data_IF_890878321737
#
_entry.id   IF_890878321737
#
_cell.length_a   1.000
_cell.length_b   1.000
_cell.length_c   1.000
_cell.angle_alpha   90.00
_cell.angle_beta   90.00
_cell.angle_gamma   90.00
#
_symmetry.space_group_name_H-M   'P 1'
#
loop_
_entity.id
_entity.type
_entity.pdbx_description
1 polymer ?
#
# COMPACT_ATOMS: atom_id res chain seq x y z
N UNK A 1 -8.63 16.80 1.09
CA UNK A 1 -8.83 15.46 0.18
C UNK A 1 -8.08 14.34 0.35
N UNK A 2 -8.86 14.03 0.77
CA UNK A 2 -8.95 12.11 0.78
C UNK A 2 -7.95 11.27 0.23
N UNK A 3 -7.73 11.46 -1.16
CA UNK A 3 -7.39 10.49 -2.16
C UNK A 3 -6.24 11.13 -2.17
N UNK A 4 -5.62 12.27 -1.77
CA UNK A 4 -4.09 12.79 -1.62
C UNK A 4 -3.05 12.01 -1.18
N UNK A 5 -3.09 11.24 -0.12
CA UNK A 5 -1.86 9.80 0.32
C UNK A 5 -2.08 9.09 -0.71
N UNK A 6 -2.65 8.83 -1.58
CA UNK A 6 -2.74 7.39 -3.04
C UNK A 6 -2.52 7.76 -3.99
N UNK A 7 -3.07 9.15 -4.66
CA UNK A 7 -2.49 9.24 -6.18
C UNK A 7 -1.76 10.04 -6.50
N UNK A 8 -0.81 10.62 -5.32
CA UNK A 8 0.61 10.95 -5.42
C UNK A 8 1.72 10.54 -5.65
N UNK A 9 1.80 9.34 -4.58
CA UNK A 9 2.91 8.24 -5.36
C UNK A 9 2.68 7.42 -6.70
N UNK A 10 1.20 7.12 -6.69
CA UNK A 10 0.99 6.50 -7.71
C UNK A 10 0.93 7.59 -9.29
N UNK A 11 0.77 8.28 -9.04
CA UNK A 11 1.07 9.98 -10.40
C UNK A 11 2.38 9.90 -10.50
N UNK A 12 3.46 9.69 -9.45
CA UNK A 12 4.56 9.65 -9.71
C UNK A 12 4.89 8.80 -10.04
N UNK A 13 4.98 7.92 -10.01
CA UNK A 13 5.86 6.35 -10.08
C UNK A 13 5.42 6.25 -11.75
N UNK A 14 3.76 6.45 -12.17
CA UNK A 14 3.29 6.44 -13.72
C UNK A 14 4.39 7.79 -14.56
N UNK A 15 4.80 8.57 -13.89
CA UNK A 15 5.25 9.66 -14.78
C UNK A 15 6.95 9.10 -14.97
N UNK A 16 7.71 8.96 -14.19
CA UNK A 16 8.62 8.02 -14.04
C UNK A 16 8.99 6.76 -14.72
N UNK A 17 7.73 6.05 -15.22
CA UNK A 17 7.66 4.90 -16.43
C UNK A 17 7.49 5.99 -17.36
N UNK A 18 6.88 6.88 -17.64
CA UNK A 18 6.60 7.44 -18.94
C UNK A 18 7.70 8.08 -19.38
N UNK A 19 8.63 8.75 -18.74
CA UNK A 19 10.11 9.48 -19.16
C UNK A 19 11.05 8.99 -19.13
N UNK A 20 10.68 7.37 -18.82
CA UNK A 20 11.94 6.19 -18.96
C UNK A 20 12.81 6.04 -17.61
N UNK A 21 12.75 6.34 -16.82
CA UNK A 21 12.98 6.45 -15.41
C UNK A 21 13.01 4.83 -14.77
N UNK A 22 12.02 4.44 -15.18
CA UNK A 22 11.64 3.15 -14.22
C UNK A 22 10.56 2.00 -15.40
N UNK A 23 11.13 0.89 -15.51
CA UNK A 23 10.85 -0.18 -16.79
C UNK A 23 9.12 -0.81 -16.20
N UNK A 24 9.19 -0.75 -14.90
CA UNK A 24 7.51 -1.07 -14.15
C UNK A 24 7.90 -0.88 -12.33
N UNK A 25 6.66 -0.55 -12.52
CA UNK A 25 6.20 0.30 -10.59
C UNK A 25 5.00 0.02 -10.37
N UNK A 26 4.99 -0.36 -9.18
CA UNK A 26 3.50 -0.80 -8.43
C UNK A 26 3.32 -0.37 -7.26
N UNK A 27 2.56 0.78 -7.02
CA UNK A 27 1.99 1.72 -6.15
C UNK A 27 1.47 1.00 -5.07
N UNK A 28 1.68 0.31 -4.01
CA UNK A 28 1.29 0.07 -3.11
C UNK A 28 0.78 0.76 -2.10
N UNK A 29 -0.91 0.85 -1.13
CA UNK A 29 -1.08 1.94 -0.06
C UNK A 29 -1.29 0.19 0.89
N UNK A 30 -0.04 1.10 1.75
CA UNK A 30 -1.00 -0.28 3.05
C UNK A 30 -1.44 0.59 4.06
N UNK A 31 -2.77 0.02 4.90
CA UNK A 31 -3.48 0.25 6.21
C UNK A 31 -3.67 -0.42 7.00
N UNK A 32 -3.64 -0.34 7.87
CA UNK A 32 -4.40 -1.22 8.89
C UNK A 32 -6.02 -1.83 8.54
N UNK A 33 -6.00 -3.29 8.78
CA UNK A 33 -7.49 -3.71 8.69
C UNK A 33 -8.54 -2.88 9.43
N UNK A 34 -9.85 -2.96 8.64
CA UNK A 34 -10.68 -2.29 9.14
C UNK A 34 -10.73 -0.75 8.63
N UNK A 35 -9.91 -0.19 8.86
CA UNK A 35 -9.43 1.38 8.28
C UNK A 35 -10.51 1.67 6.67
N UNK A 36 -11.78 1.42 7.35
CA UNK A 36 -13.16 2.25 6.13
C UNK A 36 -12.40 3.36 5.43
N UNK A 37 -12.06 4.26 5.98
CA UNK A 37 -11.40 5.64 5.25
C UNK A 37 -10.55 5.41 4.39
N UNK A 38 -9.49 4.27 4.27
CA UNK A 38 -8.82 3.90 3.00
C UNK A 38 -9.65 2.96 2.09
N UNK A 39 -10.10 1.98 2.29
CA UNK A 39 -10.93 1.38 1.62
C UNK A 39 -11.61 2.06 1.31
N UNK A 40 -12.85 3.07 1.43
CA UNK A 40 -13.53 3.53 0.65
C UNK A 40 -12.56 4.57 -0.15
N UNK A 41 -11.38 4.89 -0.11
CA UNK A 41 -10.43 6.41 -0.70
C UNK A 41 -10.11 5.05 -1.83
N UNK A 42 -9.93 4.03 -1.76
CA UNK A 42 -9.05 3.56 -2.57
C UNK A 42 -9.61 3.27 -4.00
N UNK A 43 -10.90 2.62 -3.32
CA UNK A 43 -11.74 2.13 -3.99
C UNK A 43 -12.25 3.33 -5.10
N UNK A 44 -12.60 4.15 -4.51
CA UNK A 44 -13.03 6.28 -5.66
C UNK A 44 -11.81 6.16 -6.37
N UNK A 45 -10.79 5.90 -5.65
CA UNK A 45 -9.39 6.17 -6.81
C UNK A 45 -9.63 5.13 -7.74
N UNK A 46 -9.57 3.88 -7.82
CA UNK A 46 -9.46 3.08 -8.69
C UNK A 46 -10.93 3.58 -9.85
N UNK A 47 -11.72 3.58 -9.33
CA UNK A 47 -12.80 4.04 -10.13
C UNK A 47 -12.76 5.25 -11.34
N UNK A 48 -11.56 6.30 -11.07
CA UNK A 48 -10.87 6.89 -11.90
C UNK A 48 -10.15 6.67 -12.73
N UNK A 49 -9.46 5.16 -12.14
CA UNK A 49 -8.24 4.73 -13.26
C UNK A 49 -8.36 3.93 -14.43
N UNK A 50 -7.66 4.19 -15.70
CA UNK A 50 -7.98 3.03 -16.66
C UNK A 50 -7.30 1.42 -16.45
N UNK A 51 -7.83 0.34 -16.94
CA UNK A 51 -7.46 -0.83 -16.36
C UNK A 51 -5.88 -0.95 -16.15
N UNK A 52 -5.04 -0.39 -17.28
CA UNK A 52 -3.76 -0.22 -16.63
C UNK A 52 -3.31 0.62 -15.66
N UNK A 53 -3.89 1.65 -15.06
CA UNK A 53 -3.56 2.49 -13.83
C UNK A 53 -3.87 1.62 -13.21
N UNK A 54 -5.05 0.76 -13.00
CA UNK A 54 -5.88 -0.28 -12.00
C UNK A 54 -4.43 -1.20 -11.69
N UNK A 55 -4.17 -1.84 -12.60
CA UNK A 55 -3.07 -2.94 -12.56
C UNK A 55 -1.51 -2.66 -11.57
N UNK A 56 -1.03 -1.61 -11.89
CA UNK A 56 -0.29 -0.50 -11.03
C UNK A 56 -0.84 -0.45 -9.54
N UNK A 57 -1.72 -0.61 -9.37
CA UNK A 57 -2.31 0.04 -7.71
C UNK A 57 -2.45 -1.15 -7.20
N UNK A 58 -2.04 -1.36 -5.88
CA UNK A 58 -2.63 -2.55 -4.78
C UNK A 58 -3.02 -1.31 -3.80
N UNK A 59 -3.98 -2.60 -3.04
CA UNK A 59 -4.12 -2.48 -1.60
C UNK A 59 -3.94 -3.29 -1.09
N UNK A 60 -3.38 -2.94 0.17
CA UNK A 60 -2.28 -4.11 1.48
C UNK A 60 -3.03 -3.73 2.31
N UNK A 61 -2.99 -4.33 3.38
CA UNK A 61 -3.03 -4.46 5.02
C UNK A 61 -1.97 -4.54 5.66
N UNK A 62 -1.81 -3.91 6.90
CA UNK A 62 -0.50 -4.36 7.52
C UNK A 62 -0.60 -5.72 7.87
N UNK A 63 -1.29 -6.33 8.58
CA UNK A 63 -1.70 -8.07 8.99
C UNK A 63 -1.51 -8.67 7.86
N UNK A 64 -1.44 -8.56 6.30
CA UNK A 64 -1.30 -9.14 5.52
C UNK A 64 0.08 -9.00 4.99
N UNK A 65 0.86 -7.82 4.81
CA UNK A 65 1.69 -7.53 4.27
C UNK A 65 3.00 -8.52 5.51
N UNK A 66 2.91 -8.13 6.20
CA UNK A 66 3.58 -9.39 7.62
C UNK A 66 3.96 -10.55 7.37
N UNK A 67 2.18 -10.81 7.70
CA UNK A 67 2.16 -12.11 6.55
C UNK A 67 2.45 -12.80 5.54
N UNK A 68 2.73 -12.08 4.69
CA UNK A 68 3.24 -12.37 3.65
C UNK A 68 5.04 -12.22 3.86
N UNK A 69 5.55 -11.92 4.40
CA UNK A 69 6.76 -12.30 5.02
C UNK A 69 7.61 -13.30 5.76
N UNK A 70 8.63 -13.58 4.55
CA UNK A 70 9.37 -14.81 5.04
C UNK A 70 10.53 -15.06 4.94
N UNK A 71 11.06 -15.71 5.96
CA UNK A 71 12.98 -15.95 6.01
C UNK A 71 13.02 -16.29 7.09
N UNK A 72 14.49 -15.75 7.33
CA UNK A 72 15.43 -16.62 8.40
C UNK A 72 14.97 -15.53 9.57
N UNK A 73 15.90 -15.69 11.11
CA UNK A 73 15.78 -14.80 12.20
C UNK A 73 15.29 -14.08 11.94
N UNK A 74 16.24 -12.71 11.21
CA UNK A 74 16.31 -11.65 10.85
C UNK A 74 14.76 -10.71 10.35
N UNK A 75 14.36 -11.62 9.22
CA UNK A 75 13.16 -11.67 8.93
C UNK A 75 11.59 -11.26 10.24
N UNK A 76 11.50 -12.35 10.86
CA UNK A 76 11.00 -12.82 12.12
C UNK A 76 11.22 -11.68 13.06
N UNK A 77 12.47 -11.01 13.60
CA UNK A 77 12.84 -9.90 13.94
C UNK A 77 12.04 -8.25 13.78
N UNK A 78 11.83 -8.75 12.27
CA UNK A 78 11.54 -7.23 11.60
C UNK A 78 9.44 -7.75 11.66
N UNK A 79 8.98 -8.97 11.89
CA UNK A 79 7.86 -9.13 11.61
C UNK A 79 7.38 -8.80 12.95
N UNK A 80 8.14 -8.87 14.10
CA UNK A 80 8.07 -8.76 15.80
C UNK A 80 7.78 -7.20 15.54
N UNK A 81 9.24 -6.80 15.46
CA UNK A 81 9.44 -4.96 15.19
C UNK A 81 7.86 -4.38 14.58
N UNK A 82 7.31 -4.75 13.12
CA UNK A 82 5.94 -4.16 12.60
C UNK A 82 4.64 -4.61 13.19
N UNK A 83 4.78 -6.04 13.57
CA UNK A 83 3.56 -6.48 14.65
C UNK A 83 3.52 -4.76 15.92
N UNK A 84 4.52 -4.87 16.54
CA UNK A 84 4.45 -3.90 17.90
C UNK A 84 4.07 -2.74 17.14
N UNK A 85 4.81 -2.31 16.23
CA UNK A 85 4.57 -0.70 15.58
C UNK A 85 3.03 -0.63 15.07
N UNK A 86 2.22 -1.18 14.03
CA UNK A 86 1.52 -0.96 13.35
C UNK A 86 0.03 -1.70 13.55
N UNK A 87 0.32 -2.74 14.30
CA UNK A 87 -1.14 -3.61 14.90
C UNK A 87 -0.78 -3.65 16.00
N UNK A 88 -0.88 -3.19 16.99
CA UNK A 88 -0.79 -3.01 18.65
C UNK A 88 -2.06 -1.93 18.55
N UNK A 89 -3.60 -2.78 18.91
CA UNK A 89 -4.70 -1.89 19.67
C UNK A 89 -4.54 -0.71 20.58
N UNK A 90 -4.75 0.33 20.34
CA UNK A 90 -4.76 1.41 20.71
C UNK A 90 -6.06 0.72 21.79
N UNK A 91 -6.14 1.83 23.08
CA UNK A 91 -7.39 1.62 23.86
C UNK A 91 -8.62 2.10 22.89
N UNK A 92 -9.43 1.09 22.87
CA UNK A 92 -10.55 1.41 22.42
C UNK A 92 -11.58 2.12 23.58
#
# INVERSE_FOLDING_TARGET
DDLRQIWRNHLLGLKMRAVGDLDRFISVTICPSGNGHMSRALSRYQGLLTDEGKSDLLGCTFERYIDFLEGGTEIEEWKAFLQDGYLVKGPV
#
